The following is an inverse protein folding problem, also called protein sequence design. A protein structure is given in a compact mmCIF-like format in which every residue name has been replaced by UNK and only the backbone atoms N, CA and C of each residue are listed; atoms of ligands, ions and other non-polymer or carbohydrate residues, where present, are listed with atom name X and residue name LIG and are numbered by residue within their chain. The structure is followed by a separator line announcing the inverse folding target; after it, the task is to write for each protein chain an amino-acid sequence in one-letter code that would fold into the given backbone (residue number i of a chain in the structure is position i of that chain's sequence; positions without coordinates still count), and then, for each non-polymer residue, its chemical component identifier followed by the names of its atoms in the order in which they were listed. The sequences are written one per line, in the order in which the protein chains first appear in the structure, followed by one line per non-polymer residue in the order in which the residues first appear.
data_IF_379337317045
#
_entry.id   IF_379337317045
#
_cell.length_a   1.000
_cell.length_b   1.000
_cell.length_c   1.000
_cell.angle_alpha   90.00
_cell.angle_beta   90.00
_cell.angle_gamma   90.00
#
_symmetry.space_group_name_H-M   'P 1'
#
loop_
_entity.id
_entity.type
_entity.pdbx_description
1 polymer ?
#
# COMPACT_ATOMS: atom_id res chain seq x y z
N UNK A 1 13.70 -21.01 21.72
CA UNK A 1 14.70 -19.84 21.82
C UNK A 1 14.23 -18.17 21.16
N UNK A 2 14.14 -17.14 22.48
CA UNK A 2 13.32 -16.37 21.77
C UNK A 2 13.97 -14.91 21.10
N UNK A 3 13.65 -15.36 19.84
CA UNK A 3 14.20 -13.60 19.18
C UNK A 3 13.45 -12.52 19.19
N UNK A 4 14.39 -11.33 20.09
CA UNK A 4 13.01 -10.35 19.73
C UNK A 4 13.46 -9.14 18.95
N UNK A 5 12.33 -9.42 18.08
CA UNK A 5 12.25 -7.91 17.30
C UNK A 5 12.83 -7.05 18.38
N UNK A 6 14.03 -6.18 17.37
CA UNK A 6 14.10 -4.93 18.13
C UNK A 6 13.29 -3.81 17.42
N UNK A 7 12.90 -2.77 17.61
CA UNK A 7 11.82 -2.31 16.95
C UNK A 7 12.63 -0.57 16.70
N UNK A 8 13.19 -0.48 15.95
CA UNK A 8 14.00 0.84 15.06
C UNK A 8 13.11 2.18 15.58
N UNK A 9 13.46 2.55 16.93
CA UNK A 9 13.14 4.05 16.73
C UNK A 9 13.71 5.05 16.37
N UNK A 10 13.44 5.52 15.50
CA UNK A 10 13.87 6.48 14.95
C UNK A 10 13.64 8.15 15.05
N UNK A 11 14.47 8.48 16.16
CA UNK A 11 14.52 9.60 16.96
C UNK A 11 14.74 10.72 15.67
N UNK A 12 14.26 11.86 15.68
CA UNK A 12 14.19 12.92 14.84
C UNK A 12 14.90 13.93 15.93
N UNK A 13 16.30 14.27 16.25
CA UNK A 13 16.88 15.11 17.25
C UNK A 13 16.46 16.46 16.82
N UNK A 14 16.42 17.47 17.58
CA UNK A 14 16.17 18.80 16.70
C UNK A 14 17.28 19.68 17.93
N UNK A 15 18.26 19.66 17.04
CA UNK A 15 19.66 20.36 17.92
C UNK A 15 19.30 22.43 17.79
N UNK A 16 18.96 22.42 18.82
CA UNK A 16 18.62 24.32 18.88
C UNK A 16 20.01 24.30 19.19
N UNK A 17 21.27 25.46 18.56
CA UNK A 17 21.92 26.41 19.36
C UNK A 17 22.19 27.48 18.74
N UNK A 18 21.40 28.29 19.95
CA UNK A 18 21.86 29.75 19.89
C UNK A 18 23.32 30.24 20.01
N UNK A 19 23.99 30.93 19.03
CA UNK A 19 24.87 31.66 19.31
C UNK A 19 24.63 33.20 18.73
N UNK A 20 24.84 34.31 19.67
CA UNK A 20 24.46 35.43 19.03
C UNK A 20 25.82 36.07 18.73
N UNK A 21 26.24 36.97 18.08
CA UNK A 21 26.92 38.12 17.98
C UNK A 21 27.87 38.83 16.80
N UNK A 22 27.26 39.89 16.29
CA UNK A 22 28.16 40.93 15.60
C UNK A 22 27.43 41.40 14.02
N UNK A 23 26.94 42.64 14.47
CA UNK A 23 26.91 43.41 13.49
C UNK A 23 28.07 43.50 12.36
N UNK A 24 28.22 43.24 10.82
CA UNK A 24 28.68 43.86 9.51
C UNK A 24 27.49 43.98 8.61
N UNK A 25 26.93 45.09 8.33
CA UNK A 25 25.82 45.34 6.93
C UNK A 25 27.02 44.92 5.89
N UNK A 26 26.69 44.05 5.26
CA UNK A 26 26.79 43.67 3.97
C UNK A 26 25.84 43.11 3.32
N UNK A 27 24.44 44.07 2.38
CA UNK A 27 24.10 43.48 1.03
C UNK A 27 24.75 42.43 0.71
N UNK A 28 24.47 41.27 1.25
CA UNK A 28 23.96 40.07 0.76
C UNK A 28 23.16 39.87 0.12
N UNK A 29 22.53 39.66 -1.29
CA UNK A 29 21.45 39.54 -1.78
C UNK A 29 20.61 38.28 -1.21
N UNK A 30 19.93 38.66 -0.62
CA UNK A 30 18.88 36.76 0.25
C UNK A 30 18.50 36.65 -1.71
N UNK A 31 19.24 35.82 -2.27
CA UNK A 31 18.49 35.08 -2.70
C UNK A 31 17.28 34.02 -2.15
N UNK A 32 16.15 34.08 -2.46
CA UNK A 32 15.39 33.63 -1.61
C UNK A 32 15.17 32.58 -2.55
N UNK A 33 16.03 31.52 -1.75
CA UNK A 33 15.64 30.35 -2.34
C UNK A 33 13.98 29.93 -2.47
N UNK A 34 13.37 30.23 -3.45
CA UNK A 34 12.19 30.09 -4.02
C UNK A 34 11.40 28.51 -3.43
N UNK A 35 10.77 28.62 -2.46
CA UNK A 35 10.40 27.45 -1.87
C UNK A 35 9.57 26.55 -2.87
N UNK A 36 9.50 26.76 -4.20
CA UNK A 36 8.82 26.72 -5.44
C UNK A 36 9.68 25.58 -6.20
N UNK A 37 10.62 24.71 -5.62
CA UNK A 37 11.18 23.48 -5.57
C UNK A 37 10.17 22.59 -5.73
N UNK A 38 10.15 22.34 -4.38
CA UNK A 38 9.39 21.16 -3.89
C UNK A 38 7.96 21.46 -3.49
N UNK A 39 7.38 20.01 -3.76
CA UNK A 39 5.46 19.66 -3.15
C UNK A 39 5.45 18.07 -2.61
N UNK A 40 4.83 18.41 -1.63
CA UNK A 40 4.27 17.72 -1.12
C UNK A 40 2.74 16.96 -1.15
N UNK A 41 2.33 15.71 -1.87
CA UNK A 41 0.95 15.77 -1.73
C UNK A 41 0.82 14.14 -0.59
N UNK A 42 -0.22 14.34 -0.29
CA UNK A 42 -1.29 12.98 0.67
C UNK A 42 -1.88 12.78 0.18
N UNK A 43 -2.14 11.53 0.02
CA UNK A 43 -3.71 11.13 -0.66
C UNK A 43 -4.57 10.39 0.16
N UNK A 44 -5.32 10.15 1.24
CA UNK A 44 -5.90 9.28 1.45
C UNK A 44 -7.20 9.01 0.68
N UNK A 45 -6.69 7.23 0.72
CA UNK A 45 -8.01 6.95 -0.33
C UNK A 45 -8.74 5.71 0.22
N UNK A 46 -9.81 4.86 -0.16
CA UNK A 46 -10.83 3.69 -0.36
C UNK A 46 -10.30 2.83 -1.32
N UNK A 47 -9.97 1.70 -1.28
CA UNK A 47 -10.06 0.86 -2.39
C UNK A 47 -11.34 -0.42 -1.86
N UNK A 48 -11.98 -0.53 -2.60
CA UNK A 48 -12.80 -1.54 -2.50
C UNK A 48 -12.74 -2.67 -3.51
N UNK A 49 -11.69 -3.58 -2.65
CA UNK A 49 -11.19 -4.97 -3.42
C UNK A 49 -11.82 -5.75 -3.56
N UNK A 50 -12.32 -6.86 -4.38
CA UNK A 50 -12.48 -8.33 -4.38
C UNK A 50 -11.10 -9.12 -3.95
N UNK A 51 -10.98 -10.06 -3.82
CA UNK A 51 -10.27 -11.22 -3.83
C UNK A 51 -10.35 -12.24 -4.79
N UNK A 52 -9.39 -12.97 -5.60
CA UNK A 52 -10.01 -14.08 -5.90
C UNK A 52 -8.40 -14.80 -6.34
N UNK A 53 -8.03 -16.16 -6.43
CA UNK A 53 -7.14 -16.73 -6.35
C UNK A 53 -6.75 -17.81 -5.64
N UNK A 54 -5.60 -18.37 -5.22
CA UNK A 54 -5.46 -19.67 -4.55
C UNK A 54 -4.39 -19.06 -3.26
N UNK A 55 -5.11 -19.57 -2.30
CA UNK A 55 -4.06 -19.34 -0.98
C UNK A 55 -4.00 -21.18 0.02
N UNK A 56 -2.48 -20.86 -0.02
CA UNK A 56 -2.32 -22.18 1.36
C UNK A 56 -1.79 -21.17 2.47
N UNK A 57 -2.36 -20.67 3.89
CA UNK A 57 -1.97 -20.24 4.36
C UNK A 57 -1.09 -20.86 5.76
N UNK A 58 -0.97 -22.35 5.21
CA UNK A 58 0.07 -22.89 6.70
C UNK A 58 1.09 -23.59 6.00
N UNK A 59 2.15 -23.65 6.05
CA UNK A 59 3.01 -25.46 5.28
C UNK A 59 2.25 -26.78 5.29
N UNK A 60 1.72 -27.44 4.15
CA UNK A 60 1.01 -28.85 4.47
C UNK A 60 -0.50 -28.03 4.65
N UNK A 61 -0.84 -26.82 4.60
CA UNK A 61 -2.29 -26.89 4.28
C UNK A 61 -2.22 -26.89 2.70
N UNK A 62 -4.07 -27.62 2.48
CA UNK A 62 -4.19 -27.93 1.44
C UNK A 62 -4.33 -26.16 0.44
N UNK A 63 -3.67 -26.04 -0.52
CA UNK A 63 -4.07 -24.91 -1.34
C UNK A 63 -5.68 -25.23 -1.92
N UNK A 64 -6.28 -23.56 -1.56
CA UNK A 64 -7.40 -23.79 -1.73
C UNK A 64 -7.82 -22.70 -2.40
N UNK A 65 -8.94 -22.72 -3.21
CA UNK A 65 -9.55 -21.46 -4.15
C UNK A 65 -10.05 -20.15 -3.10
N UNK A 66 -9.99 -19.13 -3.33
CA UNK A 66 -10.62 -17.97 -2.65
C UNK A 66 -11.46 -17.18 -3.77
N UNK A 67 -12.53 -16.52 -3.28
CA UNK A 67 -13.08 -15.54 -3.92
C UNK A 67 -13.79 -15.15 -3.22
N UNK A 68 -13.61 -13.63 -2.86
CA UNK A 68 -13.89 -12.70 -2.09
C UNK A 68 -14.76 -11.80 -2.18
N UNK A 69 -16.04 -11.65 -2.22
CA UNK A 69 -16.40 -10.38 -2.86
C UNK A 69 -16.04 -8.86 -2.06
N UNK A 70 -15.36 -7.93 -2.46
CA UNK A 70 -15.77 -7.00 -1.43
C UNK A 70 -17.06 -6.14 -0.43
N UNK A 71 -18.01 -6.94 -0.29
CA UNK A 71 -18.94 -6.87 0.22
C UNK A 71 -18.67 -7.99 1.65
N UNK A 72 -18.28 -9.01 1.28
CA UNK A 72 -17.57 -10.01 2.08
C UNK A 72 -16.55 -9.71 2.91
N UNK A 73 -15.99 -9.12 2.43
CA UNK A 73 -14.19 -8.46 3.14
C UNK A 73 -14.90 -6.78 3.87
N UNK A 74 -16.00 -6.23 3.89
CA UNK A 74 -16.66 -4.80 3.76
C UNK A 74 -17.01 -5.43 5.39
N UNK A 75 -18.05 -5.97 5.82
CA UNK A 75 -18.92 -7.20 6.45
C UNK A 75 -18.33 -7.54 7.21
N UNK A 76 -16.81 -8.19 7.34
CA UNK A 76 -16.27 -9.01 8.03
C UNK A 76 -14.55 -7.36 8.26
N UNK A 77 -14.75 -6.43 8.14
CA UNK A 77 -13.53 -5.92 8.03
C UNK A 77 -13.71 -4.74 9.38
N UNK A 78 -12.44 -5.30 10.43
CA UNK A 78 -12.17 -4.78 11.56
C UNK A 78 -11.42 -3.31 11.54
N UNK A 79 -10.48 -3.12 10.37
CA UNK A 79 -10.10 -1.93 10.31
C UNK A 79 -9.39 -1.99 9.07
N UNK A 80 -9.55 -0.66 8.14
CA UNK A 80 -8.52 -0.23 7.06
C UNK A 80 -8.07 1.22 6.78
N UNK A 81 -6.58 1.05 6.29
CA UNK A 81 -6.24 2.32 6.18
C UNK A 81 -5.45 2.22 4.95
N UNK A 82 -5.93 3.23 4.07
CA UNK A 82 -4.95 3.51 3.01
C UNK A 82 -4.83 4.79 2.24
N UNK A 83 -3.38 5.17 2.01
CA UNK A 83 -2.27 6.50 1.77
C UNK A 83 -1.61 6.25 1.06
N UNK A 84 -1.83 7.38 -0.26
CA UNK A 84 -0.44 7.40 -0.94
C UNK A 84 0.60 8.60 -0.23
N UNK A 85 1.63 8.98 -0.75
CA UNK A 85 2.11 10.09 0.02
C UNK A 85 3.37 10.33 -1.25
N UNK A 86 3.32 11.32 -1.49
CA UNK A 86 4.67 11.90 -2.33
C UNK A 86 5.62 13.44 -2.02
N UNK A 87 6.71 13.10 -1.85
CA UNK A 87 7.65 14.29 -1.78
C UNK A 87 8.29 14.62 -2.79
N UNK A 88 8.03 15.79 -3.54
CA UNK A 88 9.00 16.16 -5.00
C UNK A 88 9.24 16.84 -5.08
N UNK A 89 10.98 17.16 -5.20
CA UNK A 89 11.60 18.04 -6.14
C UNK A 89 12.08 17.99 -7.28
N UNK A 90 11.68 19.27 -8.14
CA UNK A 90 11.65 19.78 -9.30
C UNK A 90 11.27 18.30 -10.44
N UNK A 91 11.84 17.20 -10.88
CA UNK A 91 11.93 16.29 -11.77
C UNK A 91 11.71 15.03 -10.65
N UNK A 92 12.34 14.83 -10.16
CA UNK A 92 12.39 14.06 -8.53
C UNK A 92 11.51 13.21 -7.72
N UNK A 93 10.69 12.75 -7.39
CA UNK A 93 10.56 12.59 -6.13
C UNK A 93 10.53 11.27 -5.46
N UNK A 94 10.46 11.10 -4.39
CA UNK A 94 10.19 9.83 -3.08
C UNK A 94 8.71 9.61 -3.40
N UNK A 95 8.48 8.61 -3.43
CA UNK A 95 6.72 7.91 -2.73
C UNK A 95 6.73 6.83 -2.05
N UNK A 96 5.54 6.80 -1.50
CA UNK A 96 5.15 5.45 -0.75
C UNK A 96 3.80 5.69 -0.95
N UNK A 97 2.90 4.51 -1.08
CA UNK A 97 1.60 3.63 -1.17
C UNK A 97 1.57 2.55 0.20
N UNK A 98 0.65 2.81 0.93
CA UNK A 98 0.42 2.13 2.08
C UNK A 98 -0.97 1.39 2.19
N UNK A 99 -1.45 0.07 2.50
CA UNK A 99 -2.35 -0.39 2.15
C UNK A 99 -2.58 -1.58 3.82
N UNK A 100 -3.14 -1.18 4.48
CA UNK A 100 -3.23 -2.25 5.49
C UNK A 100 -4.98 -2.54 5.89
N UNK A 101 -5.03 -3.55 6.06
CA UNK A 101 -6.39 -4.39 6.32
C UNK A 101 -6.48 -5.44 7.33
N UNK A 102 -7.00 -5.24 8.31
CA UNK A 102 -7.62 -6.24 9.20
C UNK A 102 -9.12 -6.98 9.12
N UNK A 103 -9.47 -8.05 9.06
CA UNK A 103 -10.17 -9.15 8.41
C UNK A 103 -10.60 -9.92 9.49
N UNK A 104 -11.89 -10.23 10.28
CA UNK A 104 -12.21 -11.25 11.53
C UNK A 104 -13.11 -11.89 11.05
N UNK A 105 -13.17 -13.41 10.59
CA UNK A 105 -14.56 -14.06 10.14
C UNK A 105 -14.96 -15.37 10.89
N UNK A 106 -16.40 -15.63 11.74
CA UNK A 106 -16.54 -16.24 12.27
C UNK A 106 -17.42 -17.22 11.42
N UNK A 107 -17.38 -18.48 11.71
CA UNK A 107 -18.48 -19.58 10.95
C UNK A 107 -18.36 -20.80 11.91
N UNK A 108 -19.67 -21.18 11.80
CA UNK A 108 -20.28 -22.70 12.61
C UNK A 108 -19.42 -23.43 11.51
N UNK A 109 -19.05 -24.65 12.06
CA UNK A 109 -18.99 -25.86 11.28
C UNK A 109 -20.18 -26.80 11.02
N UNK A 110 -20.25 -27.36 9.65
CA UNK A 110 -21.00 -28.10 9.43
C UNK A 110 -21.68 -29.45 10.68
N UNK A 111 -22.61 -29.43 11.43
CA UNK A 111 -22.61 -30.66 12.46
C UNK A 111 -22.10 -30.10 13.67
N UNK A 112 -21.17 -29.35 13.55
CA UNK A 112 -20.57 -28.99 15.27
C UNK A 112 -20.11 -30.22 15.84
N UNK A 113 -19.45 -31.77 15.55
CA UNK A 113 -19.50 -32.80 15.61
C UNK A 113 -17.64 -32.81 16.47
N UNK A 114 -17.19 -32.21 15.65
CA UNK A 114 -15.78 -31.88 15.99
C UNK A 114 -15.15 -30.51 16.70
N UNK A 115 -15.37 -29.65 16.05
CA UNK A 115 -15.75 -28.03 16.43
C UNK A 115 -16.79 -27.48 16.33
N UNK A 116 -17.11 -26.73 17.26
CA UNK A 116 -18.37 -26.07 17.11
C UNK A 116 -18.17 -24.56 15.83
N UNK A 117 -17.39 -24.07 16.18
CA UNK A 117 -16.99 -22.71 15.81
C UNK A 117 -15.14 -22.80 15.21
N UNK A 118 -15.42 -21.93 14.02
CA UNK A 118 -13.85 -21.74 13.68
C UNK A 118 -14.11 -20.27 13.37
N UNK A 119 -13.17 -19.75 14.05
CA UNK A 119 -13.30 -18.37 14.07
C UNK A 119 -11.37 -18.26 13.20
N UNK A 120 -11.60 -17.18 12.01
CA UNK A 120 -10.39 -16.29 10.86
C UNK A 120 -9.86 -15.35 11.25
N UNK A 121 -9.02 -15.24 11.99
CA UNK A 121 -8.38 -13.62 11.10
C UNK A 121 -7.53 -13.40 10.41
N UNK A 122 -7.49 -12.71 9.53
CA UNK A 122 -6.33 -12.17 8.64
C UNK A 122 -5.83 -10.78 8.66
N UNK A 123 -4.82 -10.64 8.29
CA UNK A 123 -4.20 -8.99 8.61
C UNK A 123 -3.22 -8.82 6.96
N UNK A 124 -3.15 -7.87 6.31
CA UNK A 124 -2.52 -7.82 5.35
C UNK A 124 -2.08 -6.32 5.02
N UNK A 125 -0.92 -6.05 5.33
CA UNK A 125 0.23 -4.78 4.86
C UNK A 125 1.17 -5.55 3.34
N UNK A 126 0.36 -4.20 2.57
CA UNK A 126 1.13 -3.70 1.65
C UNK A 126 1.58 -2.07 1.26
N UNK A 127 3.37 -2.47 1.25
CA UNK A 127 3.53 -1.22 1.38
C UNK A 127 4.77 -1.03 -0.03
N UNK A 128 4.50 0.10 -0.63
CA UNK A 128 5.24 0.14 -1.73
C UNK A 128 6.12 1.73 -1.29
N UNK A 129 7.63 1.41 -1.83
CA UNK A 129 8.09 2.70 -1.21
C UNK A 129 9.28 2.78 -2.72
N UNK A 130 9.35 3.61 -3.16
CA UNK A 130 10.48 3.81 -4.17
C UNK A 130 10.90 5.85 -4.41
N UNK A 131 11.87 5.63 -5.51
CA UNK A 131 11.50 7.07 -6.51
C UNK A 131 11.30 7.12 -7.96
N UNK A 132 11.27 8.86 -8.21
CA UNK A 132 10.33 8.69 -9.28
C UNK A 132 11.21 9.86 -10.25
N UNK A 133 11.31 9.74 -11.36
CA UNK A 133 11.63 10.50 -12.43
C UNK A 133 10.90 10.77 -13.46
N UNK A 134 10.28 11.97 -13.46
CA UNK A 134 9.76 13.17 -14.41
C UNK A 134 10.27 12.98 -15.81
N UNK A 135 10.14 12.32 -16.80
CA UNK A 135 10.67 11.85 -18.01
C UNK A 135 10.03 13.40 -18.73
N UNK A 136 8.57 13.66 -19.12
CA UNK A 136 7.90 14.56 -19.66
C UNK A 136 6.96 14.88 -18.80
N UNK A 137 7.19 16.28 -18.89
CA UNK A 137 6.55 17.39 -17.85
C UNK A 137 6.20 18.81 -19.23
N UNK A 138 4.88 18.97 -19.51
CA UNK A 138 4.28 19.28 -19.82
C UNK A 138 3.40 20.48 -19.20
N UNK A 139 2.51 21.55 -19.65
CA UNK A 139 1.36 22.14 -18.76
C UNK A 139 0.04 21.26 -18.90
N UNK A 140 0.25 20.43 -19.66
CA UNK A 140 -0.92 19.54 -19.94
C UNK A 140 -1.00 17.80 -19.05
N UNK A 141 0.66 17.77 -19.60
CA UNK A 141 0.98 16.03 -19.79
C UNK A 141 2.38 15.91 -18.59
N UNK A 142 1.81 14.97 -17.65
CA UNK A 142 3.40 14.26 -17.13
C UNK A 142 3.48 12.85 -16.96
N UNK A 143 4.63 12.49 -17.42
CA UNK A 143 5.00 11.10 -17.63
C UNK A 143 6.18 10.69 -17.09
N UNK A 144 6.13 10.13 -15.41
CA UNK A 144 7.21 9.70 -14.31
C UNK A 144 7.46 7.68 -15.05
N UNK A 145 8.71 7.56 -14.78
CA UNK A 145 9.34 6.75 -14.59
C UNK A 145 9.30 6.12 -13.31
N UNK A 146 9.45 5.14 -12.79
CA UNK A 146 9.19 4.79 -11.20
C UNK A 146 10.39 3.46 -10.78
N UNK A 147 10.83 3.77 -9.54
CA UNK A 147 11.36 2.06 -8.85
C UNK A 147 11.58 1.97 -7.52
N UNK A 148 11.40 0.81 -7.39
CA UNK A 148 11.10 0.64 -5.76
C UNK A 148 11.44 -0.64 -5.23
N UNK A 149 11.07 -0.85 -4.08
CA UNK A 149 10.63 -1.61 -3.72
C UNK A 149 9.01 -1.67 -2.92
N UNK A 150 8.59 -2.86 -2.72
CA UNK A 150 7.05 -3.29 -2.34
C UNK A 150 7.31 -4.34 -1.19
N UNK A 151 6.76 -4.54 0.20
CA UNK A 151 6.91 -5.01 1.17
C UNK A 151 5.41 -5.64 1.43
N UNK A 152 5.60 -7.11 1.76
CA UNK A 152 3.83 -7.52 1.96
C UNK A 152 4.46 -8.23 3.11
N UNK A 153 3.26 -8.13 3.81
CA UNK A 153 2.98 -8.67 5.25
C UNK A 153 1.91 -9.55 5.09
N UNK A 154 1.48 -10.84 5.30
CA UNK A 154 0.72 -11.88 5.33
C UNK A 154 0.39 -12.80 6.65
N UNK A 155 -0.30 -11.90 7.82
CA UNK A 155 -0.78 -12.93 8.85
C UNK A 155 -1.98 -13.58 9.03
N UNK A 156 -1.89 -14.46 9.28
CA UNK A 156 -3.10 -15.56 9.48
C UNK A 156 -3.23 -16.25 10.72
N UNK A 157 -4.07 -16.21 10.92
CA UNK A 157 -4.80 -17.21 12.22
C UNK A 157 -5.96 -17.88 12.25
N UNK A 158 -6.20 -19.00 12.72
CA UNK A 158 -7.38 -19.49 12.82
C UNK A 158 -7.36 -20.63 14.13
N UNK A 159 -8.50 -19.92 14.87
CA UNK A 159 -8.80 -20.88 16.05
C UNK A 159 -10.02 -21.89 15.64
N UNK A 160 -9.95 -22.98 16.26
CA UNK A 160 -10.98 -24.12 15.95
C UNK A 160 -11.14 -24.06 17.86
N UNK A 161 -12.42 -24.03 18.04
CA UNK A 161 -13.60 -24.33 19.23
C UNK A 161 -13.96 -25.34 19.56
N UNK A 162 -14.65 -25.79 20.60
CA UNK A 162 -15.43 -26.65 21.04
C UNK A 162 -15.53 -27.64 20.26
N UNK A 163 -16.79 -28.05 20.26
CA UNK A 163 -16.90 -30.06 19.78
C UNK A 163 -16.35 -30.59 20.83
N UNK A 164 -15.95 -32.08 19.66
CA UNK A 164 -14.96 -33.13 20.94
C UNK A 164 -13.91 -33.06 20.89
N UNK A 165 -13.16 -32.63 20.17
CA UNK A 165 -11.68 -31.91 19.92
C UNK A 165 -11.15 -31.14 20.66
N UNK A 166 -10.18 -31.43 21.24
CA UNK A 166 -9.54 -30.26 22.19
C UNK A 166 -9.40 -28.81 21.41
N UNK A 167 -9.25 -27.71 21.54
CA UNK A 167 -9.43 -26.04 20.93
C UNK A 167 -7.80 -26.39 20.05
N UNK A 168 -7.97 -25.71 18.99
CA UNK A 168 -6.79 -25.61 18.17
C UNK A 168 -6.45 -24.27 17.60
N UNK A 169 -5.20 -23.66 17.31
CA UNK A 169 -4.96 -22.76 17.29
C UNK A 169 -3.98 -22.94 16.34
N UNK A 170 -4.09 -22.45 14.79
CA UNK A 170 -3.05 -22.09 13.55
C UNK A 170 -2.62 -20.53 13.79
N UNK A 171 -1.50 -20.46 12.90
CA UNK A 171 -1.23 -19.30 13.00
C UNK A 171 0.16 -19.12 12.11
N UNK A 172 0.35 -18.26 11.37
CA UNK A 172 1.33 -18.15 10.59
C UNK A 172 1.66 -16.40 10.25
N UNK A 173 2.69 -16.11 9.98
CA UNK A 173 3.03 -14.75 9.45
C UNK A 173 4.02 -15.19 8.48
N UNK A 174 4.30 -14.33 7.14
CA UNK A 174 4.55 -14.65 5.79
C UNK A 174 5.08 -13.30 5.52
N UNK A 175 6.17 -13.03 5.61
CA UNK A 175 6.92 -11.25 4.33
C UNK A 175 7.44 -11.09 3.45
N UNK A 176 7.69 -10.41 2.58
CA UNK A 176 8.50 -10.71 1.86
C UNK A 176 8.70 -9.35 0.78
N UNK A 177 9.42 -9.06 0.04
CA UNK A 177 10.01 -7.77 -0.50
C UNK A 177 10.12 -7.95 -2.24
N UNK A 178 9.73 -7.54 -2.83
CA UNK A 178 9.35 -7.37 -4.22
C UNK A 178 10.50 -6.44 -4.90
N UNK A 179 11.60 -5.98 -5.68
CA UNK A 179 11.79 -5.17 -6.47
C UNK A 179 10.82 -4.36 -7.11
N UNK A 180 10.43 -3.27 -8.05
CA UNK A 180 8.96 -2.81 -8.58
C UNK A 180 9.99 -1.80 -9.09
N UNK A 181 9.19 -1.59 -11.03
CA UNK A 181 9.38 -0.79 -11.37
C UNK A 181 8.41 -0.40 -12.52
N UNK A 182 7.90 0.79 -12.83
CA UNK A 182 6.28 0.94 -13.30
C UNK A 182 7.00 2.53 -14.35
N UNK A 183 5.71 2.66 -14.24
CA UNK A 183 5.52 3.93 -14.93
C UNK A 183 4.01 4.91 -14.11
N UNK A 184 4.07 6.02 -13.90
CA UNK A 184 2.60 6.78 -13.88
C UNK A 184 2.73 7.89 -15.21
N UNK A 185 1.53 7.84 -15.55
CA UNK A 185 1.01 8.99 -16.42
C UNK A 185 0.07 9.98 -16.21
N UNK A 186 0.18 11.39 -16.32
CA UNK A 186 -1.50 11.99 -15.90
C UNK A 186 -1.62 13.27 -17.28
N UNK A 187 -2.59 13.46 -17.11
CA UNK A 187 -2.97 14.34 -18.30
C UNK A 187 -4.20 15.17 -17.56
N UNK A 188 -3.95 16.70 -17.77
CA UNK A 188 -4.63 17.79 -17.36
C UNK A 188 -5.71 18.40 -18.49
N UNK A 189 -6.97 18.84 -18.21
CA UNK A 189 -7.43 19.39 -19.20
C UNK A 189 -8.11 20.89 -18.61
N UNK A 190 -8.29 21.90 -19.23
CA UNK A 190 -8.72 23.58 -18.97
C UNK A 190 -9.71 23.54 -17.67
N UNK A 191 -10.45 22.40 -17.71
CA UNK A 191 -11.64 22.73 -17.04
C UNK A 191 -11.55 21.67 -15.49
N UNK A 192 -10.45 21.94 -14.96
CA UNK A 192 -10.25 21.04 -13.99
C UNK A 192 -10.02 19.97 -13.86
N UNK A 193 -10.41 18.69 -15.01
CA UNK A 193 -10.53 17.61 -14.74
C UNK A 193 -9.12 16.92 -15.04
N UNK A 194 -8.66 15.93 -14.50
CA UNK A 194 -7.34 15.14 -15.09
C UNK A 194 -7.70 13.72 -15.16
N UNK A 195 -6.98 12.59 -16.08
CA UNK A 195 -6.86 11.34 -16.17
C UNK A 195 -5.44 11.31 -15.31
N UNK A 196 -5.48 9.93 -14.66
CA UNK A 196 -4.34 9.88 -14.34
C UNK A 196 -4.30 8.09 -14.28
N UNK A 197 -2.85 7.12 -14.79
CA UNK A 197 -2.81 6.02 -14.44
C UNK A 197 -1.00 5.97 -14.01
N UNK A 198 -1.22 4.86 -13.46
CA UNK A 198 -0.16 4.17 -12.28
C UNK A 198 0.30 2.73 -12.97
N UNK A 199 1.31 2.18 -13.00
CA UNK A 199 1.52 0.61 -13.39
C UNK A 199 2.91 0.26 -12.74
N UNK A 200 2.55 -0.95 -12.20
CA UNK A 200 3.83 -1.60 -11.91
C UNK A 200 4.17 -2.67 -12.14
N UNK A 201 5.59 -3.24 -12.48
CA UNK A 201 5.53 -4.51 -12.17
C UNK A 201 7.13 -4.90 -11.76
N UNK A 202 6.84 -6.74 -10.86
CA UNK A 202 7.93 -6.33 -9.79
C UNK A 202 7.67 -7.85 -9.77
N UNK A 203 8.60 -8.45 -8.51
CA UNK A 203 8.84 -9.85 -7.77
C UNK A 203 10.28 -9.93 -8.77
N UNK A 204 10.28 -10.25 -10.06
CA UNK A 204 10.99 -11.00 -10.95
C UNK A 204 12.10 -12.60 -10.02
N UNK A 205 11.67 -13.26 -9.12
CA UNK A 205 11.77 -14.10 -8.84
C UNK A 205 12.33 -13.61 -7.53
N UNK A 206 12.84 -12.75 -6.97
CA UNK A 206 13.60 -11.98 -5.74
C UNK A 206 12.96 -12.39 -4.39
N UNK A 207 11.25 -12.13 -4.14
CA UNK A 207 10.36 -12.23 -3.23
C UNK A 207 9.13 -12.99 -4.23
N UNK A 208 8.07 -12.36 -4.90
CA UNK A 208 7.23 -13.27 -5.49
C UNK A 208 8.02 -13.62 -6.88
N UNK A 209 7.58 -14.60 -7.58
CA UNK A 209 7.71 -14.51 -9.07
C UNK A 209 7.28 -13.56 -9.49
N UNK A 210 6.16 -13.07 -9.88
CA UNK A 210 5.43 -12.17 -10.05
C UNK A 210 4.66 -10.72 -9.55
N UNK A 211 4.61 -9.57 -9.84
CA UNK A 211 3.67 -9.31 -9.02
C UNK A 211 3.85 -7.89 -10.09
N UNK A 212 2.50 -7.69 -10.35
CA UNK A 212 2.20 -6.67 -11.19
C UNK A 212 0.65 -5.38 -10.43
N UNK A 213 0.53 -4.34 -10.42
CA UNK A 213 -0.41 -3.48 -10.08
C UNK A 213 -0.46 -1.98 -11.18
N UNK A 214 -2.15 -2.08 -11.71
CA UNK A 214 -2.02 -1.21 -12.37
C UNK A 214 -3.82 -0.55 -11.90
N UNK A 215 -3.69 0.90 -11.96
CA UNK A 215 -4.21 1.96 -11.36
C UNK A 215 -4.68 3.01 -12.46
N UNK A 216 -6.13 3.12 -12.72
CA UNK A 216 -6.61 4.25 -13.58
C UNK A 216 -7.62 4.83 -13.01
N UNK A 217 -7.66 6.39 -13.24
CA UNK A 217 -8.57 7.10 -12.39
C UNK A 217 -8.68 8.48 -13.36
N UNK A 218 -10.05 9.01 -13.04
CA UNK A 218 -10.42 10.20 -13.61
C UNK A 218 -10.91 11.43 -12.02
N UNK A 219 -9.62 12.10 -12.45
CA UNK A 219 -9.72 13.65 -11.25
C UNK A 219 -10.51 14.82 -11.31
N UNK A 220 -10.68 15.40 -10.75
CA UNK A 220 -11.15 16.90 -10.26
C UNK A 220 -10.61 17.38 -9.50
N UNK A 221 -9.87 18.81 -10.01
CA UNK A 221 -8.88 19.41 -8.91
C UNK A 221 -10.32 20.46 -8.82
N UNK A 222 -10.63 20.75 -7.60
CA UNK A 222 -11.31 22.31 -6.99
C UNK A 222 -10.23 22.79 -6.48
N UNK A 223 -9.17 23.38 -6.24
CA UNK A 223 -8.58 24.00 -6.04
C UNK A 223 -6.93 23.98 -5.89
N UNK A 224 -5.83 24.95 -6.39
CA UNK A 224 -4.48 24.32 -5.74
C UNK A 224 -3.73 23.08 -4.85
N UNK A 225 -4.58 23.28 -4.23
CA UNK A 225 -4.29 22.78 -2.90
C UNK A 225 -5.05 21.36 -2.61
N UNK A 226 -6.57 21.14 -3.00
CA UNK A 226 -7.34 19.77 -3.05
C UNK A 226 -7.19 19.45 -4.32
N UNK A 227 -7.21 17.96 -4.76
CA UNK A 227 -8.62 17.17 -5.57
C UNK A 227 -8.68 15.80 -5.07
N UNK A 228 -10.15 15.32 -5.91
CA UNK A 228 -10.33 14.26 -5.79
C UNK A 228 -10.23 13.47 -6.90
N UNK A 229 -10.30 12.00 -6.70
CA UNK A 229 -9.98 10.97 -7.85
C UNK A 229 -11.05 9.79 -7.69
N UNK A 230 -11.74 9.20 -8.72
CA UNK A 230 -12.46 7.86 -8.67
C UNK A 230 -11.63 7.13 -9.71
N UNK A 231 -11.49 5.50 -9.38
CA UNK A 231 -10.77 5.11 -11.12
C UNK A 231 -11.03 3.68 -10.05
N UNK A 232 -10.12 2.71 -10.51
CA UNK A 232 -10.18 1.13 -10.57
C UNK A 232 -8.25 0.80 -10.61
N UNK A 233 -8.30 -0.12 -9.25
CA UNK A 233 -7.49 -0.44 -9.40
C UNK A 233 -7.61 -1.91 -9.31
N UNK A 234 -6.41 -2.53 -10.19
CA UNK A 234 -6.06 -4.26 -10.24
C UNK A 234 -4.86 -4.35 -9.65
N UNK A 235 -4.12 -5.27 -8.71
CA UNK A 235 -3.09 -6.16 -8.17
C UNK A 235 -3.13 -7.50 -8.15
N UNK A 236 -2.38 -8.01 -8.32
CA UNK A 236 -1.84 -9.35 -8.62
C UNK A 236 -0.29 -9.57 -8.06
N UNK A 237 -0.03 -10.81 -7.49
CA UNK A 237 1.05 -11.15 -7.16
C UNK A 237 1.24 -13.01 -6.95
N UNK A 238 1.75 -13.43 -7.52
CA UNK A 238 2.16 -14.90 -7.51
C UNK A 238 3.39 -15.14 -6.61
N UNK A 239 3.10 -15.87 -5.22
CA UNK A 239 4.55 -15.83 -4.21
C UNK A 239 4.16 -17.35 -3.66
N UNK A 240 5.12 -18.13 -3.39
CA UNK A 240 5.28 -19.26 -3.10
C UNK A 240 6.25 -19.74 -2.47
N UNK A 241 6.24 -19.92 -1.18
CA UNK A 241 7.63 -20.17 -0.30
C UNK A 241 6.81 -21.03 0.92
N UNK A 242 8.01 -22.67 0.81
CA UNK A 242 7.97 -23.50 1.91
C UNK A 242 6.77 -24.02 1.99
N UNK A 243 5.91 -24.16 1.05
CA UNK A 243 4.52 -24.72 1.96
C UNK A 243 3.25 -23.39 1.89
N UNK A 244 3.78 -22.18 1.74
CA UNK A 244 2.75 -21.56 1.70
C UNK A 244 2.66 -20.68 0.32
N UNK A 245 1.08 -20.56 0.22
CA UNK A 245 0.89 -19.87 -1.35
C UNK A 245 0.04 -18.86 -1.44
N UNK A 246 0.47 -17.68 -1.88
CA UNK A 246 -0.46 -16.59 -2.27
C UNK A 246 -0.35 -15.74 -3.53
N UNK A 247 -1.12 -16.64 -4.53
CA UNK A 247 -1.40 -16.17 -5.60
C UNK A 247 -2.55 -15.66 -5.97
N UNK A 248 -3.10 -14.32 -5.59
CA UNK A 248 -3.87 -13.78 -5.21
C UNK A 248 -3.84 -12.17 -6.37
N UNK A 249 -5.75 -12.33 -7.16
CA UNK A 249 -5.95 -11.02 -7.47
C UNK A 249 -6.42 -9.97 -6.75
N UNK A 250 -6.23 -8.69 -6.43
CA UNK A 250 -7.29 -7.90 -5.47
C UNK A 250 -7.45 -6.89 -6.79
N UNK A 251 -9.02 -6.68 -6.95
CA UNK A 251 -9.64 -5.69 -8.21
C UNK A 251 -11.03 -5.07 -7.29
N UNK A 252 -10.77 -3.89 -7.71
CA UNK A 252 -11.96 -3.08 -7.31
C UNK A 252 -11.61 -1.70 -7.49
N UNK A 253 -13.14 -0.82 -7.37
CA UNK A 253 -13.26 0.60 -7.70
C UNK A 253 -12.57 1.15 -6.37
N UNK A 254 -11.62 2.53 -6.70
CA UNK A 254 -10.55 3.27 -5.69
C UNK A 254 -11.72 4.82 -5.51
N UNK A 255 -11.59 5.18 -4.68
CA UNK A 255 -12.10 6.77 -4.44
C UNK A 255 -11.34 7.29 -3.24
N UNK A 256 -10.67 8.66 -3.75
CA UNK A 256 -9.41 9.28 -2.58
C UNK A 256 -9.73 11.05 -3.39
N UNK A 257 -9.26 11.59 -2.02
CA UNK A 257 -8.34 12.60 -2.03
C UNK A 257 -7.32 13.22 -2.18
N UNK A 258 -6.72 14.10 -2.72
CA UNK A 258 -5.21 14.56 -3.04
C UNK A 258 -5.39 16.02 -2.37
N UNK A 259 -4.74 16.33 -1.02
CA UNK A 259 -4.11 17.44 -0.40
C UNK A 259 -2.20 17.56 -0.95
N UNK A 260 -2.58 18.86 -1.72
CA UNK A 260 -0.83 19.51 -1.73
C UNK A 260 -0.88 20.19 -1.07
N UNK A 261 0.51 20.31 -0.63
CA UNK A 261 1.12 21.46 0.26
C UNK A 261 2.90 22.13 -0.36
#
# INVERSE_FOLDING_TARGET
MKAKMAAATLCIGLLTTLTTNGLMAEEAEQSTVSNDDWSFNISPYVWAASMEGSIAPFPRAPTADVDVSFKDIFQNLDIAGMVYAEARYRRFAAYTDLVYTSISADADTPFGVLFDDVDAENEIFIGTFGGSYRAIDTEHASLALLAGARVWSVYTEVKLEGGLLPDQKFKDDESWVDPVVGIHGLYRFDNGIFVTALSHVGGFGVGSDLTWDTFGALGYQFNDSISAIAGYRHLEVDYEHSGFVFDVELSGPVIGMTIRF
#
